data_IF_331937577897
#
_entry.id   IF_331937577897
#
_cell.length_a   1.000
_cell.length_b   1.000
_cell.length_c   1.000
_cell.angle_alpha   90.00
_cell.angle_beta   90.00
_cell.angle_gamma   90.00
#
_symmetry.space_group_name_H-M   'P 1'
#
loop_
_entity.id
_entity.type
_entity.pdbx_description
1 polymer ?
#
# COMPACT_ATOMS: atom_id res chain seq x y z
N UNK A 1 6.44 -10.97 5.71
CA UNK A 1 5.99 -11.00 7.14
C UNK A 1 6.73 -10.92 8.16
N UNK A 2 6.44 -10.86 9.47
CA UNK A 2 7.83 -10.53 10.42
C UNK A 2 6.93 -12.09 11.14
N UNK A 3 5.90 -11.30 11.48
CA UNK A 3 4.80 -13.25 11.91
C UNK A 3 4.68 -14.41 11.38
N UNK A 4 5.67 -14.48 10.49
CA UNK A 4 6.05 -16.32 9.26
C UNK A 4 7.39 -16.40 9.80
N UNK A 5 8.28 -15.64 11.03
CA UNK A 5 9.07 -15.56 11.68
C UNK A 5 10.42 -14.94 10.74
N UNK A 6 11.68 -14.37 11.34
CA UNK A 6 12.41 -13.26 11.25
C UNK A 6 12.80 -12.91 9.29
N UNK A 7 12.98 -11.79 9.12
CA UNK A 7 13.19 -11.89 7.60
C UNK A 7 13.79 -10.10 7.24
N UNK A 8 14.55 -10.35 6.58
CA UNK A 8 15.16 -8.36 6.21
C UNK A 8 14.65 -8.10 5.14
N UNK A 9 14.34 -6.94 4.81
CA UNK A 9 13.35 -5.95 4.00
C UNK A 9 13.51 -6.42 2.53
N UNK A 10 13.74 -7.29 2.21
CA UNK A 10 13.64 -8.06 0.64
C UNK A 10 12.78 -9.24 0.73
N UNK A 11 13.03 -9.62 1.90
CA UNK A 11 12.10 -11.28 2.35
C UNK A 11 10.66 -10.33 2.40
N UNK A 12 10.35 -9.29 3.54
CA UNK A 12 9.32 -9.18 4.18
C UNK A 12 8.46 -8.50 2.59
N UNK A 13 9.17 -7.97 1.77
CA UNK A 13 8.40 -7.09 0.84
C UNK A 13 7.66 -8.76 -0.33
N UNK A 14 9.11 -9.80 -0.43
CA UNK A 14 8.67 -10.57 -0.77
C UNK A 14 7.48 -11.42 -0.48
N UNK A 15 7.78 -11.71 0.55
CA UNK A 15 6.61 -12.32 1.62
C UNK A 15 5.22 -11.50 1.56
N UNK A 16 5.20 -10.28 1.27
CA UNK A 16 3.56 -9.61 1.58
C UNK A 16 2.85 -9.68 -0.45
N UNK A 17 3.79 -9.38 -1.48
CA UNK A 17 3.61 -9.65 -2.75
C UNK A 17 2.92 -11.06 -3.04
N UNK A 18 4.07 -12.05 -2.20
CA UNK A 18 3.38 -13.61 -2.65
C UNK A 18 2.01 -13.88 -1.86
N UNK A 19 1.49 -13.19 -0.90
CA UNK A 19 0.36 -13.42 0.43
C UNK A 19 -0.69 -12.68 -0.43
N UNK A 20 -0.24 -11.37 -1.39
CA UNK A 20 -0.98 -10.53 -1.80
C UNK A 20 -1.43 -11.08 -3.42
N UNK A 21 -1.01 -12.22 -4.20
CA UNK A 21 -0.68 -12.44 -5.75
C UNK A 21 -0.10 -11.21 -6.13
N UNK A 22 0.99 -10.42 -5.57
CA UNK A 22 1.16 -9.25 -6.24
C UNK A 22 0.64 -8.35 -6.11
N UNK A 23 -0.57 -7.84 -5.58
CA UNK A 23 -1.52 -6.87 -5.13
C UNK A 23 -0.83 -5.78 -4.12
N UNK A 24 -0.47 -6.50 -3.42
CA UNK A 24 0.79 -5.43 -2.50
C UNK A 24 2.18 -5.60 -2.56
N UNK A 25 2.48 -4.87 -3.77
CA UNK A 25 4.29 -4.60 -3.53
C UNK A 25 4.79 -3.85 -2.75
N UNK A 26 5.13 -3.32 -1.54
CA UNK A 26 5.81 -1.97 -0.83
C UNK A 26 6.85 -1.99 -1.64
N UNK A 27 7.42 -0.54 -1.88
CA UNK A 27 8.81 -0.18 -1.88
C UNK A 27 9.62 -0.83 -1.52
N UNK A 28 10.75 -1.06 -1.39
CA UNK A 28 11.51 -1.80 -0.38
C UNK A 28 11.96 -0.68 0.42
N UNK A 29 12.42 0.43 0.38
CA UNK A 29 12.66 1.87 0.91
C UNK A 29 11.96 1.93 2.32
N UNK A 30 10.42 1.82 1.99
CA UNK A 30 9.64 1.77 2.83
C UNK A 30 10.11 0.79 4.00
N UNK A 31 9.73 -0.73 3.30
CA UNK A 31 9.94 -1.84 4.22
C UNK A 31 11.01 -1.67 5.14
N UNK A 32 12.35 -0.84 5.06
CA UNK A 32 13.50 -0.73 5.53
C UNK A 32 13.64 0.19 6.69
N UNK A 33 12.55 1.39 6.00
CA UNK A 33 11.86 2.38 7.05
C UNK A 33 10.75 1.90 8.10
N UNK A 34 9.80 1.20 8.02
CA UNK A 34 9.59 0.60 9.17
C UNK A 34 10.13 -0.60 9.92
N UNK A 35 10.81 -1.22 9.53
CA UNK A 35 11.80 -2.22 10.48
C UNK A 35 12.58 -1.03 11.13
N UNK A 36 13.35 0.03 10.79
CA UNK A 36 13.93 1.19 11.40
C UNK A 36 13.18 1.42 12.58
N UNK A 37 11.85 2.49 12.32
CA UNK A 37 11.12 2.90 13.37
C UNK A 37 10.24 1.62 14.23
N UNK A 38 10.11 0.62 14.23
CA UNK A 38 9.78 -0.82 14.67
C UNK A 38 10.92 -1.12 15.69
N UNK A 39 12.01 -1.00 15.16
CA UNK A 39 13.20 -1.24 16.17
C UNK A 39 13.33 -0.04 17.06
N UNK A 40 13.46 1.05 16.68
CA UNK A 40 13.57 2.03 17.61
C UNK A 40 12.32 2.42 18.75
N UNK A 41 11.17 1.44 18.75
CA UNK A 41 10.12 1.36 19.39
C UNK A 41 10.36 -0.09 20.38
N UNK A 42 11.41 -0.89 19.82
CA UNK A 42 12.05 -1.80 21.10
C UNK A 42 10.86 -3.06 20.59
N UNK A 43 9.98 -3.30 19.00
CA UNK A 43 9.19 -4.09 18.99
C UNK A 43 9.59 -4.95 18.10
N UNK A 44 10.92 -4.36 17.32
CA UNK A 44 11.67 -5.94 17.05
C UNK A 44 13.24 -5.32 17.16
N UNK A 45 13.90 -6.47 16.77
CA UNK A 45 15.65 -6.41 16.93
C UNK A 45 16.48 -6.99 15.61
N UNK A 46 17.11 -6.25 15.42
CA UNK A 46 17.87 -6.25 13.75
C UNK A 46 18.97 -7.00 13.98
N UNK A 47 19.25 -7.77 13.51
CA UNK A 47 20.95 -8.86 13.79
C UNK A 47 20.77 -9.14 12.22
N UNK A 48 22.36 -8.38 11.89
CA UNK A 48 22.61 -8.07 10.28
C UNK A 48 21.54 -8.33 9.10
N UNK A 49 21.23 -7.11 9.64
CA UNK A 49 19.93 -6.79 8.80
C UNK A 49 18.20 -7.50 8.24
N UNK A 50 18.74 -9.00 9.29
CA UNK A 50 17.42 -9.52 9.55
C UNK A 50 16.19 -9.19 10.57
N UNK A 51 14.98 -8.06 10.69
CA UNK A 51 14.48 -8.24 11.91
C UNK A 51 13.80 -9.31 12.11
N UNK A 52 13.80 -9.26 13.96
CA UNK A 52 12.81 -10.32 14.77
C UNK A 52 11.98 -9.76 15.49
N UNK A 53 10.52 -10.54 15.92
CA UNK A 53 9.68 -9.58 16.57
C UNK A 53 10.67 -9.81 17.90
N UNK A 54 10.19 -8.87 19.21
CA UNK A 54 10.44 -8.75 20.46
C UNK A 54 9.77 -9.77 21.01
N UNK A 55 9.92 -9.95 22.55
CA UNK A 55 8.61 -10.64 23.20
C UNK A 55 7.98 -8.96 23.48
N UNK A 56 7.89 -8.06 23.92
CA UNK A 56 7.07 -7.12 23.51
C UNK A 56 6.51 -6.73 22.43
N UNK A 57 7.12 -7.11 20.80
CA UNK A 57 5.93 -6.95 19.65
C UNK A 57 4.77 -7.90 19.49
N UNK A 58 6.12 -9.54 19.66
CA UNK A 58 4.61 -11.02 20.26
C UNK A 58 3.74 -10.02 21.00
N UNK A 59 3.78 -9.69 22.20
CA UNK A 59 2.26 -9.16 23.08
C UNK A 59 1.68 -8.22 22.33
N UNK A 60 2.43 -7.20 21.68
CA UNK A 60 1.84 -5.94 21.45
C UNK A 60 0.93 -6.61 20.22
N UNK A 61 1.54 -7.16 19.18
CA UNK A 61 0.50 -7.93 18.04
C UNK A 61 -0.61 -8.76 18.75
N UNK A 62 -0.17 -9.49 20.04
CA UNK A 62 -1.76 -10.43 20.67
C UNK A 62 -2.42 -9.46 21.64
N UNK A 63 -1.97 -8.82 22.37
CA UNK A 63 -3.16 -7.29 22.40
C UNK A 63 -3.65 -6.70 21.83
N UNK A 64 -3.32 -6.87 20.21
CA UNK A 64 -4.07 -6.04 19.07
C UNK A 64 -5.05 -7.29 18.55
N UNK A 65 -4.86 -8.48 18.71
CA UNK A 65 -5.54 -9.22 18.04
C UNK A 65 -4.71 -10.10 16.83
N UNK A 66 -3.83 -9.49 16.83
CA UNK A 66 -3.21 -9.94 15.34
C UNK A 66 -2.09 -11.28 15.79
N UNK A 67 -2.55 -12.09 14.99
CA UNK A 67 -1.61 -13.23 14.58
C UNK A 67 -1.72 -13.45 13.83
N UNK A 68 -0.73 -14.61 12.89
CA UNK A 68 -0.28 -14.81 11.79
C UNK A 68 -1.36 -14.80 10.98
N UNK A 69 -2.60 -16.36 11.37
CA UNK A 69 -3.99 -16.17 10.43
C UNK A 69 -4.76 -14.91 10.62
N UNK A 70 -5.19 -13.82 11.33
CA UNK A 70 -5.67 -12.38 11.34
C UNK A 70 -4.86 -11.91 9.94
N UNK A 71 -3.33 -11.78 10.36
CA UNK A 71 -2.75 -11.01 8.90
C UNK A 71 -2.88 -11.16 7.63
N UNK A 72 -2.72 -12.73 7.35
CA UNK A 72 -3.09 -13.51 6.17
C UNK A 72 -4.47 -13.46 5.79
N UNK A 73 -5.09 -13.48 6.91
CA UNK A 73 -6.78 -13.14 6.27
C UNK A 73 -7.04 -11.94 5.77
N UNK A 74 -6.61 -10.89 6.58
CA UNK A 74 -6.34 -9.46 6.17
C UNK A 74 -5.79 -9.16 5.23
N UNK A 75 -4.38 -9.94 4.41
CA UNK A 75 -3.55 -9.47 3.44
C UNK A 75 -4.40 -9.68 2.18
N UNK A 76 -4.98 -11.29 2.64
CA UNK A 76 -5.90 -12.25 1.33
C UNK A 76 -7.20 -11.28 0.99
N UNK A 77 -7.63 -10.99 1.83
CA UNK A 77 -8.75 -9.36 1.79
C UNK A 77 -8.09 -8.40 0.93
N UNK A 78 -7.25 -7.57 1.80
CA UNK A 78 -6.48 -6.59 0.62
C UNK A 78 -6.17 -6.64 -0.64
N UNK A 79 -6.23 -8.21 -0.69
CA UNK A 79 -5.66 -8.56 -2.21
C UNK A 79 -7.05 -8.48 -3.27
N UNK A 80 -8.25 -8.85 -2.50
CA UNK A 80 -9.48 -8.31 -3.03
C UNK A 80 -9.89 -6.92 -3.11
N UNK A 81 -9.05 -6.21 -2.09
CA UNK A 81 -9.26 -4.74 -2.55
C UNK A 81 -8.16 -4.95 -3.39
N UNK A 82 -7.09 -5.06 -4.15
CA UNK A 82 -6.00 -4.66 -4.52
C UNK A 82 -5.95 -3.84 -5.61
N UNK A 83 -7.32 -3.55 -6.43
CA UNK A 83 -7.83 -2.91 -7.74
C UNK A 83 -7.77 -1.42 -7.28
N UNK A 84 -8.95 -1.57 -5.85
CA UNK A 84 -8.94 -0.11 -5.33
C UNK A 84 -7.19 0.62 -5.11
N UNK A 85 -6.47 -0.70 -4.30
CA UNK A 85 -5.10 -0.17 -3.89
C UNK A 85 -4.50 0.42 -4.95
N UNK A 86 -4.15 -0.15 -6.35
CA UNK A 86 -3.74 0.41 -7.90
C UNK A 86 -4.36 1.70 -8.07
N UNK A 87 -5.77 1.77 -7.97
CA UNK A 87 -6.27 3.16 -8.44
C UNK A 87 -6.19 4.30 -7.44
N UNK A 88 -5.61 3.56 -5.96
CA UNK A 88 -5.40 4.99 -5.33
C UNK A 88 -3.89 5.23 -5.64
N UNK A 89 -3.20 4.77 -5.98
CA UNK A 89 -1.47 4.52 -6.33
C UNK A 89 -1.34 5.38 -7.74
N UNK A 90 -2.16 5.03 -9.08
CA UNK A 90 -2.42 5.94 -10.17
C UNK A 90 -3.11 6.93 -9.59
N UNK A 91 -4.34 7.69 -9.62
CA UNK A 91 -4.31 8.86 -8.84
C UNK A 91 -3.58 9.42 -8.12
N UNK A 92 -2.60 8.86 -7.40
CA UNK A 92 -2.18 9.95 -6.76
C UNK A 92 -0.43 10.38 -7.68
N UNK A 93 -0.03 9.49 -8.67
CA UNK A 93 0.91 8.87 -9.73
C UNK A 93 0.47 10.67 -10.74
N UNK A 94 -0.84 10.48 -11.28
CA UNK A 94 -1.18 11.27 -12.16
C UNK A 94 -1.95 13.13 -11.64
N UNK A 95 -1.61 12.79 -9.71
CA UNK A 95 -1.52 14.10 -9.46
C UNK A 95 -0.87 14.50 -9.64
N UNK A 96 0.39 13.94 -8.82
CA UNK A 96 2.06 14.48 -8.71
C UNK A 96 2.67 14.85 -10.56
N UNK A 97 2.14 13.91 -11.72
CA UNK A 97 2.19 14.74 -12.48
C UNK A 97 1.55 15.92 -13.13
N UNK A 98 0.26 16.18 -12.40
CA UNK A 98 -0.29 17.04 -12.82
C UNK A 98 0.21 18.75 -12.19
N UNK A 99 0.68 18.22 -11.12
CA UNK A 99 1.17 19.13 -9.87
C UNK A 99 2.21 19.82 -10.89
N UNK A 100 3.50 19.10 -11.46
CA UNK A 100 4.80 19.00 -12.24
C UNK A 100 4.41 20.07 -13.32
N UNK A 101 3.31 19.62 -14.03
CA UNK A 101 2.96 20.28 -15.37
C UNK A 101 2.70 21.74 -15.16
N UNK A 102 1.95 21.76 -14.49
CA UNK A 102 1.04 22.56 -13.95
C UNK A 102 2.38 23.98 -13.32
N UNK A 103 3.32 23.44 -12.69
CA UNK A 103 3.81 24.87 -12.46
C UNK A 103 4.74 24.75 -13.28
N UNK A 104 5.66 24.01 -14.03
CA UNK A 104 6.83 23.70 -14.86
C UNK A 104 6.78 23.32 -16.29
N UNK A 105 5.36 23.00 -16.67
CA UNK A 105 5.18 22.93 -17.90
C UNK A 105 5.00 23.28 -18.74
N UNK A 106 5.27 23.14 -20.36
CA UNK A 106 4.92 23.73 -21.43
C UNK A 106 3.29 24.00 -21.81
N UNK A 107 2.96 25.00 -22.47
CA UNK A 107 1.63 25.17 -22.98
C UNK A 107 0.90 23.76 -23.38
N UNK A 108 1.97 23.22 -24.51
CA UNK A 108 1.21 21.92 -24.84
C UNK A 108 0.88 20.71 -23.71
N UNK A 109 2.37 20.92 -22.65
CA UNK A 109 2.26 19.66 -21.64
C UNK A 109 0.56 20.50 -21.23
N UNK A 110 0.71 21.59 -20.52
CA UNK A 110 -0.67 22.22 -19.64
C UNK A 110 -2.29 21.54 -20.66
N UNK A 111 -2.15 21.85 -21.87
CA UNK A 111 -2.82 21.17 -22.91
C UNK A 111 -3.47 19.84 -22.56
N UNK A 112 -2.16 19.20 -22.54
CA UNK A 112 -2.37 17.05 -22.60
C UNK A 112 -2.91 17.32 -21.39
N UNK A 113 -2.43 17.85 -19.76
CA UNK A 113 -2.97 17.40 -18.49
C UNK A 113 -4.80 17.68 -18.34
N UNK A 114 -5.11 19.05 -19.07
CA UNK A 114 -6.32 19.71 -19.13
C UNK A 114 -7.19 18.40 -19.87
N UNK A 115 -6.75 17.70 -20.95
CA UNK A 115 -7.58 16.47 -21.72
C UNK A 115 -7.54 15.19 -20.60
N UNK A 116 -6.45 15.14 -19.79
CA UNK A 116 -6.37 14.13 -19.18
C UNK A 116 -7.11 13.96 -18.20
N UNK A 117 -7.16 15.29 -17.13
CA UNK A 117 -7.95 15.65 -16.33
C UNK A 117 -9.11 15.35 -16.15
N UNK A 118 -9.92 15.53 -17.41
CA UNK A 118 -11.15 15.33 -18.18
C UNK A 118 -11.31 13.72 -17.81
N UNK A 119 -10.45 13.46 -18.52
CA UNK A 119 -11.00 11.92 -18.96
C UNK A 119 -11.03 11.38 -17.36
N UNK A 120 -10.34 11.75 -16.69
CA UNK A 120 -9.85 10.74 -15.19
C UNK A 120 -10.99 11.29 -14.58
N UNK A 121 -11.99 12.34 -14.78
CA UNK A 121 -12.81 12.70 -13.78
C UNK A 121 -14.07 12.06 -14.34
N UNK A 122 -14.08 12.15 -15.24
CA UNK A 122 -15.31 11.44 -16.43
C UNK A 122 -15.43 10.07 -15.72
N UNK A 123 -14.19 9.27 -15.83
CA UNK A 123 -13.77 7.79 -15.41
C UNK A 123 -14.33 7.79 -14.46
N UNK A 124 -13.88 8.19 -13.10
CA UNK A 124 -14.34 8.33 -11.39
C UNK A 124 -15.52 8.48 -11.09
N UNK A 125 -15.91 9.83 -11.70
CA UNK A 125 -17.20 9.74 -11.54
C UNK A 125 -18.49 8.69 -12.06
N UNK A 126 -18.20 8.34 -13.56
CA UNK A 126 -18.87 7.30 -13.89
C UNK A 126 -18.83 5.81 -12.79
N UNK A 127 -17.46 5.69 -12.67
CA UNK A 127 -17.44 4.13 -11.42
C UNK A 127 -17.99 4.62 -10.23
N UNK A 128 -18.16 5.71 -9.37
CA UNK A 128 -18.91 6.46 -8.14
C UNK A 128 -20.52 5.79 -8.59
N UNK A 129 -20.94 6.52 -9.80
CA UNK A 129 -22.20 6.41 -9.60
C UNK A 129 -22.93 4.93 -9.55
N UNK A 130 -21.76 4.48 -10.47
CA UNK A 130 -22.14 2.67 -10.64
C UNK A 130 -21.96 2.08 -9.43
N UNK A 131 -21.15 2.62 -8.74
CA UNK A 131 -20.84 1.81 -6.69
C UNK A 131 -22.01 2.13 -6.05
N UNK A 132 -22.44 3.40 -6.05
CA UNK A 132 -23.45 3.92 -5.50
C UNK A 132 -24.96 3.57 -5.92
N UNK A 133 -25.29 2.88 -7.32
CA UNK A 133 -26.14 2.02 -7.62
C UNK A 133 -26.50 0.98 -7.16
N UNK A 134 -25.20 0.00 -7.11
CA UNK A 134 -24.90 -1.29 -6.20
C UNK A 134 -25.06 -1.68 -4.75
N UNK A 135 -24.77 0.17 -4.56
CA UNK A 135 -24.98 -0.32 -2.93
C UNK A 135 -25.96 0.38 -2.52
N UNK A 136 -27.35 0.88 -3.33
CA UNK A 136 -28.72 1.52 -2.78
C UNK A 136 -29.53 -0.22 -3.54
N UNK A 137 -28.88 -0.84 -4.21
CA UNK A 137 -29.50 -2.63 -4.24
C UNK A 137 -29.66 -3.07 -3.76
N UNK A 138 -28.93 -3.23 -2.35
CA UNK A 138 -28.08 -4.05 -1.54
C UNK A 138 -29.09 -3.78 -0.09
#
# INVERSE_FOLDING_TARGET
>A
MLLDGPADATQIVQRVSDKTDGALTPPQEMAELAIGVLAGRGVVTVDDGVATLTELGENLLAWRGISSETARAFLARAAQFGDGFKIRKELFQVAGLARTIVWNGTDEQKQKLADASAKVLEAVTAAQKSLHAALAES
#
